data_IF_597582294725
#
_entry.id   IF_597582294725
#
_cell.length_a   1.000
_cell.length_b   1.000
_cell.length_c   1.000
_cell.angle_alpha   90.00
_cell.angle_beta   90.00
_cell.angle_gamma   90.00
#
_symmetry.space_group_name_H-M   'P 1'
#
loop_
_entity.id
_entity.type
_entity.pdbx_description
1 polymer ?
#
# COMPACT_ATOMS: atom_id res chain seq x y z
N UNK A 1 21.48 -7.18 -14.53
CA UNK A 1 20.45 -5.75 -13.98
C UNK A 1 20.36 -4.96 -14.67
N UNK A 2 21.12 -4.30 -15.82
CA UNK A 2 20.71 -3.78 -16.80
C UNK A 2 19.73 -4.71 -17.91
N UNK A 3 19.63 -5.85 -18.00
CA UNK A 3 19.19 -6.80 -19.00
C UNK A 3 18.00 -6.62 -18.83
N UNK A 4 17.96 -6.39 -17.25
CA UNK A 4 15.91 -6.86 -16.79
C UNK A 4 15.51 -5.05 -16.91
N UNK A 5 16.20 -4.28 -16.71
CA UNK A 5 15.70 -2.79 -17.14
C UNK A 5 15.69 -2.46 -18.59
N UNK A 6 16.53 -3.23 -19.58
CA UNK A 6 16.27 -2.85 -21.12
C UNK A 6 15.64 -3.83 -21.68
N UNK A 7 14.58 -4.64 -20.71
CA UNK A 7 13.55 -5.47 -21.20
C UNK A 7 12.28 -4.25 -21.55
N UNK A 8 11.97 -4.22 -22.73
CA UNK A 8 10.92 -3.50 -23.13
C UNK A 8 9.60 -3.48 -22.33
N UNK A 9 9.46 -4.64 -21.92
CA UNK A 9 8.10 -4.96 -20.76
C UNK A 9 8.15 -4.13 -19.07
N UNK A 10 9.22 -4.52 -19.07
CA UNK A 10 9.77 -3.95 -17.46
C UNK A 10 9.66 -2.30 -17.66
N UNK A 11 10.37 -2.06 -18.59
CA UNK A 11 10.59 -0.74 -18.70
C UNK A 11 9.69 -0.28 -18.91
N UNK A 12 8.34 -0.13 -19.58
CA UNK A 12 7.08 -0.07 -20.02
C UNK A 12 6.35 0.26 -18.95
N UNK A 13 5.92 -0.98 -17.74
CA UNK A 13 5.70 -1.29 -16.82
C UNK A 13 6.13 -0.16 -15.21
N UNK A 14 7.67 0.10 -15.76
CA UNK A 14 7.93 1.00 -14.51
C UNK A 14 7.82 1.90 -14.66
N UNK A 15 7.53 2.30 -16.41
CA UNK A 15 7.16 3.85 -16.42
C UNK A 15 5.85 4.33 -16.35
N UNK A 16 4.95 3.14 -16.70
CA UNK A 16 3.50 2.95 -15.97
C UNK A 16 2.98 3.42 -14.62
N UNK A 17 3.82 2.55 -13.80
CA UNK A 17 3.85 2.54 -12.24
C UNK A 17 4.00 4.32 -12.15
N UNK A 18 5.39 5.11 -12.78
CA UNK A 18 5.81 5.92 -11.81
C UNK A 18 4.75 6.86 -12.56
N UNK A 19 4.34 6.64 -13.54
CA UNK A 19 3.26 8.24 -14.13
C UNK A 19 2.50 7.65 -13.75
N UNK A 20 2.18 6.95 -12.74
CA UNK A 20 0.67 6.86 -12.06
C UNK A 20 -0.63 6.73 -12.73
N UNK A 21 -0.20 5.97 -13.69
CA UNK A 21 -1.18 5.65 -14.89
C UNK A 21 -2.01 4.43 -13.94
N UNK A 22 -3.72 4.45 -14.57
CA UNK A 22 -4.74 3.61 -13.10
C UNK A 22 -4.62 2.50 -14.39
N UNK A 23 -4.01 1.59 -14.04
CA UNK A 23 -4.20 0.15 -14.44
C UNK A 23 -3.78 -0.74 -13.46
N UNK A 24 -4.45 -2.12 -13.42
CA UNK A 24 -4.75 -3.41 -12.74
C UNK A 24 -3.36 -3.63 -11.96
N UNK A 25 -2.12 -3.82 -13.02
CA UNK A 25 -0.65 -4.38 -12.43
C UNK A 25 -0.26 -3.04 -11.73
N UNK A 26 -0.63 -2.05 -12.31
CA UNK A 26 0.10 -0.77 -11.04
C UNK A 26 -0.42 -0.36 -10.01
N UNK A 27 -2.00 -0.46 -9.92
CA UNK A 27 -3.12 -0.51 -9.03
C UNK A 27 -2.55 -1.97 -7.82
N UNK A 28 -2.23 -2.87 -8.04
CA UNK A 28 -2.12 -3.73 -6.94
C UNK A 28 -0.47 -3.90 -6.76
N UNK A 29 0.47 -2.99 -7.05
CA UNK A 29 1.60 -2.33 -6.84
C UNK A 29 1.45 -1.11 -5.74
N UNK A 30 0.38 -0.60 -5.96
CA UNK A 30 0.21 0.94 -5.12
C UNK A 30 -0.36 -0.19 -3.61
N UNK A 31 -1.52 -1.26 -3.86
CA UNK A 31 -2.40 -1.17 -2.66
C UNK A 31 -1.18 -2.15 -1.67
N UNK A 32 -0.07 -2.53 -2.65
CA UNK A 32 0.89 -3.53 -1.69
C UNK A 32 1.45 -2.87 -1.09
N UNK A 33 1.76 -1.11 -1.46
CA UNK A 33 2.58 -0.49 -0.63
C UNK A 33 2.19 0.08 0.41
N UNK A 34 1.19 0.45 0.03
CA UNK A 34 -0.09 0.71 0.85
C UNK A 34 -0.33 0.33 2.05
N UNK A 35 -0.21 -1.23 1.71
CA UNK A 35 -0.55 -2.03 2.82
C UNK A 35 0.75 -2.40 3.70
N UNK A 36 1.34 -2.02 3.37
CA UNK A 36 2.87 -2.29 3.77
C UNK A 36 3.41 -1.11 4.68
N UNK A 37 3.13 0.23 4.30
CA UNK A 37 2.84 1.17 5.04
C UNK A 37 2.18 1.17 6.04
N UNK A 38 0.98 0.84 5.53
CA UNK A 38 -0.25 0.73 6.83
C UNK A 38 0.06 -0.12 8.04
N UNK A 39 1.12 -1.27 7.42
CA UNK A 39 1.56 -1.77 8.56
C UNK A 39 2.45 -1.15 9.66
N UNK A 40 3.04 -0.45 9.41
CA UNK A 40 4.00 0.12 10.13
C UNK A 40 3.40 1.33 10.88
N UNK A 41 2.62 2.04 10.14
CA UNK A 41 1.56 3.00 10.86
C UNK A 41 0.90 2.26 11.58
N UNK A 42 0.09 1.47 11.43
CA UNK A 42 -0.69 0.48 12.47
C UNK A 42 0.16 0.24 13.86
N UNK A 43 1.05 -0.24 13.87
CA UNK A 43 2.32 -1.07 14.74
C UNK A 43 2.57 -0.22 15.19
N UNK A 44 3.13 1.01 15.10
CA UNK A 44 3.35 2.36 15.30
C UNK A 44 1.86 2.84 16.59
N UNK A 45 0.99 3.15 15.77
CA UNK A 45 -0.24 3.03 16.64
C UNK A 45 -0.75 2.24 17.75
N UNK A 46 -0.95 1.32 17.34
CA UNK A 46 -0.48 0.06 18.66
C UNK A 46 0.04 0.42 20.02
N UNK A 47 1.57 0.22 19.68
CA UNK A 47 2.47 0.79 20.56
C UNK A 47 2.21 2.31 21.00
N UNK A 48 1.92 2.91 20.35
CA UNK A 48 1.29 4.16 21.49
C UNK A 48 0.01 3.89 22.45
N UNK A 49 -0.55 3.76 21.81
CA UNK A 49 -2.18 3.07 22.52
C UNK A 49 -1.97 2.29 23.63
N UNK A 50 -1.89 1.03 23.12
CA UNK A 50 -1.57 0.26 24.59
C UNK A 50 -0.27 -0.28 24.75
N UNK A 51 0.49 0.08 24.37
CA UNK A 51 2.10 -0.60 24.41
C UNK A 51 2.07 -0.46 26.12
N UNK A 52 1.90 0.20 26.91
CA UNK A 52 2.26 0.47 28.13
C UNK A 52 1.30 -0.51 28.85
N UNK A 53 0.59 -1.29 28.89
CA UNK A 53 -0.94 -2.27 28.99
C UNK A 53 -0.58 -3.75 28.95
N UNK A 54 -0.21 -3.87 27.37
CA UNK A 54 -0.34 -5.15 26.94
C UNK A 54 1.16 -5.60 26.46
N UNK A 55 2.10 -4.84 26.51
CA UNK A 55 3.38 -4.68 25.96
C UNK A 55 3.31 -4.39 24.59
N UNK A 56 4.72 -3.52 24.61
CA UNK A 56 4.97 -3.10 23.30
C UNK A 56 5.62 -3.88 21.91
N UNK A 57 5.95 -5.08 22.33
CA UNK A 57 5.54 -5.93 21.04
C UNK A 57 4.06 -6.34 20.53
N UNK A 58 3.88 -7.12 21.72
CA UNK A 58 2.25 -7.58 21.22
C UNK A 58 0.88 -6.32 20.60
N UNK A 59 1.20 -5.06 21.45
CA UNK A 59 0.44 -4.13 20.82
C UNK A 59 1.06 -3.21 19.15
N UNK A 60 2.56 -3.58 19.06
CA UNK A 60 3.09 -3.71 17.68
C UNK A 60 2.05 -4.56 16.54
N UNK A 61 2.08 -5.85 17.07
CA UNK A 61 1.77 -6.62 16.22
C UNK A 61 0.26 -6.88 15.75
N UNK A 62 -0.58 -6.34 16.59
CA UNK A 62 -2.04 -6.18 16.96
C UNK A 62 -2.07 -4.67 16.09
N UNK A 63 -1.10 -4.06 16.04
CA UNK A 63 -1.37 -2.58 15.12
C UNK A 63 -1.42 -3.03 14.08
N UNK A 64 -0.10 -3.52 13.57
CA UNK A 64 -0.01 -4.08 12.36
C UNK A 64 -0.78 -4.65 11.35
N UNK A 65 -1.49 -5.82 12.34
CA UNK A 65 -2.12 -6.71 11.61
C UNK A 65 -3.39 -5.76 11.08
N UNK A 66 -3.93 -4.76 12.22
CA UNK A 66 -5.19 -4.01 12.36
C UNK A 66 -5.49 -2.78 11.86
N UNK A 67 -4.12 -2.15 11.42
CA UNK A 67 -3.77 -1.13 10.30
C UNK A 67 -4.60 -1.24 9.19
N UNK A 68 -4.42 -2.57 8.00
CA UNK A 68 -4.37 -2.40 6.97
C UNK A 68 -5.81 -3.07 6.86
N UNK A 69 -6.28 -3.18 7.56
CA UNK A 69 -8.08 -4.08 7.70
C UNK A 69 -8.50 -2.44 7.59
N UNK A 70 -8.15 -1.29 7.93
CA UNK A 70 -9.01 0.32 7.70
C UNK A 70 -8.57 0.53 6.48
N UNK A 71 -6.63 0.42 5.61
CA UNK A 71 -6.21 1.24 4.80
C UNK A 71 -6.86 0.20 3.50
N UNK A 72 -6.77 -1.07 3.43
CA UNK A 72 -7.20 -1.58 2.20
C UNK A 72 -8.74 -1.27 1.68
N UNK A 73 -9.90 -1.11 2.60
CA UNK A 73 -10.58 -0.67 1.60
C UNK A 73 -10.88 1.19 1.18
N UNK A 74 -9.58 1.51 1.92
CA UNK A 74 -9.87 3.03 1.74
C UNK A 74 -9.22 3.09 0.43
N UNK A 75 -8.10 2.53 0.25
CA UNK A 75 -7.35 2.60 -0.89
C UNK A 75 -8.45 1.49 -2.33
N UNK A 76 -9.08 0.84 -2.03
CA UNK A 76 -9.18 0.06 -2.91
C UNK A 76 -10.76 1.24 -3.74
N UNK A 77 -11.22 2.06 -2.83
CA UNK A 77 -12.35 3.18 -2.67
C UNK A 77 -11.69 4.05 -3.46
N UNK A 78 -10.41 4.74 -3.22
CA UNK A 78 -9.89 6.17 -3.27
C UNK A 78 -9.82 5.17 -4.98
N UNK A 79 -8.72 4.61 -5.33
CA UNK A 79 -8.76 4.12 -7.06
C UNK A 79 -10.21 3.45 -8.00
N UNK A 80 -11.18 3.35 -7.02
CA UNK A 80 -12.40 3.67 -8.31
C UNK A 80 -12.58 4.55 -8.25
N UNK A 81 -12.85 5.52 -6.64
CA UNK A 81 -12.94 6.73 -7.46
C UNK A 81 -11.92 7.66 -8.64
N UNK A 82 -10.93 7.24 -8.32
CA UNK A 82 -9.67 7.80 -9.34
C UNK A 82 -10.31 7.17 -10.88
N UNK A 83 -10.74 6.09 -11.00
CA UNK A 83 -10.60 5.43 -12.25
C UNK A 83 -12.38 6.23 -12.82
N UNK A 84 -13.05 6.05 -11.94
CA UNK A 84 -14.71 6.59 -12.26
C UNK A 84 -14.04 8.44 -12.90
N UNK A 85 -13.51 9.34 -12.15
CA UNK A 85 -12.83 10.71 -12.36
C UNK A 85 -12.31 10.83 -13.96
N UNK A 86 -11.32 9.27 -14.06
CA UNK A 86 -10.24 10.07 -14.93
C UNK A 86 -11.11 9.51 -16.19
N UNK A 87 -12.13 8.58 -16.68
CA UNK A 87 -12.91 8.10 -17.36
C UNK A 87 -14.33 8.95 -18.33
N UNK A 88 -14.42 10.13 -17.20
CA UNK A 88 -16.19 11.07 -17.27
C UNK A 88 -15.33 11.81 -17.97
#
# INVERSE_FOLDING_TARGET
>A
MRDILDNPIVSDFLTSLAAGELNIETELVWVAIATALSMVGGAIGGMLLAGKDIGYQFSAMLGALFGPAGAIPAIVLGLVLLNFLTNY
#
